data_IF_465436677403
#
_entry.id   IF_465436677403
#
_cell.length_a   1.000
_cell.length_b   1.000
_cell.length_c   1.000
_cell.angle_alpha   90.00
_cell.angle_beta   90.00
_cell.angle_gamma   90.00
#
_symmetry.space_group_name_H-M   'P 1'
#
loop_
_entity.id
_entity.type
_entity.pdbx_description
1 polymer ?
#
# COMPACT_ATOMS: atom_id res chain seq x y z
N UNK A 1 -16.21 10.27 -5.38
CA UNK A 1 -15.70 9.58 -4.33
C UNK A 1 -14.52 9.85 -4.29
N UNK A 2 -13.53 9.75 -2.67
CA UNK A 2 -12.69 9.82 -1.90
C UNK A 2 -11.66 8.72 -1.87
N UNK A 3 -10.25 8.97 -2.35
CA UNK A 3 -9.00 8.15 -2.76
C UNK A 3 -8.17 8.40 -1.93
N UNK A 4 -7.56 8.32 -1.03
CA UNK A 4 -6.57 8.50 0.25
C UNK A 4 -5.81 7.15 -0.08
N UNK A 5 -4.08 7.36 -0.51
CA UNK A 5 -3.15 7.01 -0.73
C UNK A 5 -1.95 7.11 0.85
N UNK A 6 -2.45 5.73 1.03
CA UNK A 6 -1.28 5.66 2.73
C UNK A 6 -0.32 5.24 2.38
N UNK A 7 0.44 5.74 3.22
CA UNK A 7 1.89 5.45 2.90
C UNK A 7 2.63 5.13 4.38
N UNK A 8 2.97 3.92 4.78
CA UNK A 8 3.79 4.01 6.13
C UNK A 8 5.03 4.41 5.59
N UNK A 9 6.03 5.49 6.30
CA UNK A 9 7.20 5.62 6.56
C UNK A 9 8.31 5.10 7.78
N UNK A 10 9.25 4.80 7.09
CA UNK A 10 10.57 4.97 8.60
C UNK A 10 11.96 4.94 7.48
N UNK A 11 12.20 6.46 7.92
CA UNK A 11 13.61 6.76 7.48
C UNK A 11 13.50 6.54 5.32
N UNK A 12 12.84 7.29 5.15
CA UNK A 12 12.76 7.73 3.88
C UNK A 12 12.56 8.56 2.87
N UNK A 13 13.89 9.40 3.85
CA UNK A 13 13.46 11.07 3.08
C UNK A 13 14.02 10.95 1.88
N UNK A 14 14.74 9.78 1.39
CA UNK A 14 15.68 10.20 -0.38
C UNK A 14 14.49 9.31 -1.44
N UNK A 15 13.66 8.18 -0.55
CA UNK A 15 12.88 7.79 -1.89
C UNK A 15 11.55 7.93 -1.88
N UNK A 16 10.67 8.77 -0.85
CA UNK A 16 9.57 9.33 -0.61
C UNK A 16 9.50 10.82 -1.48
N UNK A 17 10.26 11.59 -2.08
CA UNK A 17 10.30 12.55 -2.88
C UNK A 17 9.53 11.75 -4.67
N UNK A 18 10.30 10.74 -5.09
CA UNK A 18 9.72 9.43 -6.12
C UNK A 18 8.68 9.24 -6.17
N UNK A 19 7.79 8.80 -4.34
CA UNK A 19 6.44 7.66 -4.29
C UNK A 19 5.62 8.79 -4.41
N UNK A 20 5.97 10.05 -3.94
CA UNK A 20 5.03 11.05 -3.93
C UNK A 20 4.94 11.88 -5.57
N UNK A 21 5.86 11.61 -6.42
CA UNK A 21 6.01 11.93 -7.66
C UNK A 21 4.92 11.21 -8.33
N UNK A 22 5.04 9.63 -8.46
CA UNK A 22 4.64 8.83 -9.26
C UNK A 22 2.93 9.19 -9.00
N UNK A 23 2.43 9.40 -7.85
CA UNK A 23 1.00 9.05 -7.67
C UNK A 23 0.44 10.29 -8.02
N UNK A 24 -0.84 9.50 -9.26
CA UNK A 24 -1.89 10.32 -9.98
C UNK A 24 -2.36 11.77 -9.11
N UNK A 25 -2.66 12.30 -9.53
CA UNK A 25 -3.27 13.63 -9.00
C UNK A 25 -5.06 13.45 -9.26
N UNK A 26 -5.04 13.22 -11.04
CA UNK A 26 -6.45 12.46 -10.91
C UNK A 26 -6.40 11.43 -11.61
N UNK A 27 -7.90 10.81 -11.42
CA UNK A 27 -8.15 9.44 -11.32
C UNK A 27 -9.19 9.41 -11.74
N UNK A 28 -9.43 8.72 -13.31
CA UNK A 28 -11.48 9.20 -13.19
C UNK A 28 -12.00 7.89 -12.31
N UNK A 29 -13.65 9.09 -12.41
CA UNK A 29 -14.21 8.02 -11.70
C UNK A 29 -13.71 8.21 -9.76
N UNK A 30 -12.50 9.39 -9.51
CA UNK A 30 -12.50 9.88 -8.05
C UNK A 30 -11.95 11.21 -7.95
N UNK A 31 -13.36 11.72 -7.30
CA UNK A 31 -12.97 13.23 -6.77
C UNK A 31 -12.13 13.81 -6.60
N UNK A 32 -11.69 13.34 -5.57
CA UNK A 32 -10.35 13.87 -4.79
C UNK A 32 -8.79 12.19 -4.90
N UNK A 33 -7.90 13.24 -4.65
CA UNK A 33 -7.07 11.71 -4.80
C UNK A 33 -5.87 12.82 -3.45
N UNK A 34 -5.89 11.87 -2.30
CA UNK A 34 -5.24 12.10 -0.88
C UNK A 34 -4.42 11.75 -0.54
N UNK A 35 -3.22 12.08 -0.25
CA UNK A 35 -1.97 11.29 0.80
C UNK A 35 -2.09 11.09 2.20
N UNK A 36 -1.87 10.40 3.06
CA UNK A 36 -1.63 10.20 4.38
C UNK A 36 -0.59 9.54 4.50
N UNK A 37 0.72 9.96 4.91
CA UNK A 37 1.79 9.82 5.48
C UNK A 37 1.89 8.88 6.76
N UNK A 38 2.04 7.44 6.96
CA UNK A 38 2.02 7.22 8.46
C UNK A 38 3.50 7.35 8.86
N UNK A 39 4.05 7.90 9.83
CA UNK A 39 5.55 8.11 10.46
C UNK A 39 5.71 7.30 11.46
N UNK A 40 6.14 5.94 11.04
CA UNK A 40 6.26 4.86 12.39
C UNK A 40 8.08 5.45 13.27
N UNK A 41 7.93 6.13 13.60
CA UNK A 41 8.87 6.89 14.17
C UNK A 41 10.24 7.57 13.57
N UNK A 42 10.13 8.24 12.44
CA UNK A 42 11.15 8.62 11.69
C UNK A 42 12.13 9.32 12.40
N UNK A 43 13.55 9.59 12.23
CA UNK A 43 14.53 10.26 13.33
C UNK A 43 15.19 10.95 11.97
N UNK A 44 15.22 10.80 10.56
CA UNK A 44 15.58 11.86 9.69
C UNK A 44 14.35 12.52 8.90
N UNK A 45 14.94 13.42 7.41
CA UNK A 45 13.72 14.38 7.57
C UNK A 45 12.58 13.89 6.49
N UNK A 46 12.32 12.71 6.35
CA UNK A 46 10.94 11.96 6.12
C UNK A 46 9.74 13.02 6.01
N UNK A 47 9.45 13.35 7.09
CA UNK A 47 7.88 14.45 7.60
C UNK A 47 7.79 15.21 7.23
N UNK A 48 9.59 16.14 7.05
CA UNK A 48 9.58 17.33 6.50
C UNK A 48 9.74 17.68 4.92
N UNK A 49 10.46 16.43 4.66
CA UNK A 49 10.04 16.33 2.74
C UNK A 49 8.61 16.54 2.35
N UNK A 50 7.82 15.37 3.00
CA UNK A 50 6.85 15.31 2.65
C UNK A 50 5.77 16.29 2.80
N UNK A 51 6.23 17.00 3.93
CA UNK A 51 5.27 19.12 3.80
C UNK A 51 5.86 19.23 2.98
N UNK A 52 7.29 19.65 2.43
CA UNK A 52 7.60 20.25 1.38
C UNK A 52 6.83 20.54 -0.10
N UNK A 53 6.59 18.83 0.18
CA UNK A 53 5.98 18.51 -1.24
C UNK A 53 4.45 18.23 -1.19
N UNK A 54 4.08 19.11 -0.36
CA UNK A 54 2.49 19.85 -0.30
C UNK A 54 1.48 18.22 0.40
N UNK A 55 2.15 17.22 1.42
CA UNK A 55 0.93 16.45 1.92
C UNK A 55 0.66 16.97 3.11
N UNK A 56 -0.77 16.77 3.08
CA UNK A 56 -1.22 17.39 4.11
C UNK A 56 -1.90 16.57 5.04
N UNK A 57 -1.89 15.25 5.05
CA UNK A 57 -2.50 14.36 6.05
C UNK A 57 -1.24 13.36 6.24
N UNK A 58 -0.98 13.43 7.75
CA UNK A 58 -0.35 12.82 8.86
C UNK A 58 -0.63 11.77 9.50
N UNK A 59 -0.47 11.04 10.07
CA UNK A 59 -0.06 10.03 11.55
C UNK A 59 0.77 9.85 12.04
N UNK A 60 1.12 9.91 13.08
CA UNK A 60 3.03 9.97 13.81
C UNK A 60 2.78 9.03 15.30
N UNK A 61 3.55 8.09 15.11
CA UNK A 61 3.73 7.22 15.82
C UNK A 61 5.53 8.09 16.90
N UNK A 62 5.23 7.95 18.32
CA UNK A 62 6.62 8.26 18.86
C UNK A 62 7.94 7.47 18.27
N UNK A 63 7.30 6.33 18.73
CA UNK A 63 8.49 5.28 17.87
C UNK A 63 7.98 4.31 16.98
N UNK A 64 8.99 3.43 16.65
CA UNK A 64 8.67 2.58 15.55
C UNK A 64 7.72 1.39 16.10
N UNK A 65 6.23 1.31 15.59
CA UNK A 65 5.44 0.29 16.13
C UNK A 65 5.32 -1.55 15.08
N UNK A 66 5.54 -1.00 13.83
CA UNK A 66 6.01 -1.64 12.83
C UNK A 66 5.14 -2.02 12.15
N UNK A 67 5.01 -2.05 10.86
CA UNK A 67 4.14 -2.21 9.97
C UNK A 67 2.47 -2.72 10.05
N UNK A 68 2.19 -3.35 10.37
CA UNK A 68 1.10 -4.29 11.01
C UNK A 68 0.36 -2.88 11.81
N UNK A 69 1.26 -2.29 12.65
CA UNK A 69 0.77 -1.17 13.45
C UNK A 69 0.14 -0.16 12.73
N UNK A 70 1.37 0.21 12.11
CA UNK A 70 0.83 1.33 11.19
C UNK A 70 0.18 1.60 10.53
N UNK A 71 -0.76 0.10 9.91
CA UNK A 71 -1.28 0.09 8.67
C UNK A 71 -2.83 -0.05 9.53
N UNK A 72 -2.91 -0.68 10.33
CA UNK A 72 -4.39 -0.57 11.32
C UNK A 72 -4.59 0.57 11.90
N UNK A 73 -3.51 1.76 12.09
CA UNK A 73 -3.87 2.51 12.44
C UNK A 73 -3.83 3.96 11.35
N UNK A 74 -3.41 3.80 10.45
CA UNK A 74 -3.47 4.16 9.27
C UNK A 74 -5.00 4.01 8.28
N UNK A 75 -5.10 2.87 8.50
CA UNK A 75 -6.72 2.83 7.85
C UNK A 75 -7.69 3.53 8.92
N UNK A 76 -7.67 3.32 10.17
CA UNK A 76 -8.40 4.10 11.30
C UNK A 76 -8.30 5.45 10.41
N UNK A 77 -7.14 6.01 10.38
CA UNK A 77 -7.27 7.82 10.35
C UNK A 77 -7.82 8.13 9.03
N UNK A 78 -7.54 7.04 8.07
CA UNK A 78 -8.15 6.95 6.23
C UNK A 78 -9.88 7.44 6.30
N UNK A 79 -10.08 6.52 7.20
CA UNK A 79 -11.75 6.26 7.30
C UNK A 79 -12.32 7.54 8.15
N UNK A 80 -11.62 8.18 8.87
CA UNK A 80 -11.59 9.52 9.62
C UNK A 80 -11.78 10.51 8.71
N UNK A 81 -11.06 10.35 7.59
CA UNK A 81 -10.92 11.43 6.52
C UNK A 81 -11.77 11.33 5.51
N UNK A 82 -12.44 10.37 5.29
CA UNK A 82 -13.58 10.27 4.81
C UNK A 82 -13.14 9.12 3.70
N UNK A 83 -12.08 8.42 3.62
CA UNK A 83 -11.83 7.92 2.37
C UNK A 83 -13.01 7.18 2.05
N UNK A 84 -14.00 7.33 0.91
CA UNK A 84 -14.19 5.77 0.04
C UNK A 84 -13.50 4.69 -0.38
N UNK A 85 -11.98 4.89 -0.76
CA UNK A 85 -11.09 4.04 -1.26
C UNK A 85 -9.72 4.54 -0.86
N UNK A 86 -8.99 3.30 -0.38
CA UNK A 86 -7.82 3.42 0.46
C UNK A 86 -6.97 2.34 -0.84
N UNK A 87 -5.66 3.07 -0.93
CA UNK A 87 -4.72 2.57 -1.62
C UNK A 87 -3.53 2.61 -0.71
N UNK A 88 -2.75 1.74 -0.27
CA UNK A 88 -1.69 1.09 0.94
C UNK A 88 -0.56 0.86 -0.54
N UNK A 89 0.42 2.01 -0.28
CA UNK A 89 2.13 1.49 -0.80
C UNK A 89 3.26 1.74 -0.02
N UNK A 90 4.15 1.06 -0.08
CA UNK A 90 5.17 1.73 0.35
C UNK A 90 6.20 3.04 0.09
N UNK A 91 6.94 3.67 0.46
CA UNK A 91 7.84 4.57 0.75
C UNK A 91 8.98 4.40 0.34
N UNK A 92 9.29 3.29 -0.35
CA UNK A 92 10.80 2.70 -0.49
C UNK A 92 10.77 2.79 -2.15
N UNK A 93 9.94 3.23 -2.94
CA UNK A 93 9.85 3.35 -4.34
C UNK A 93 9.88 1.93 -5.23
N UNK A 94 9.93 0.74 -4.59
CA UNK A 94 9.67 -0.50 -5.29
C UNK A 94 8.33 -0.59 -6.42
N UNK A 95 7.93 -0.07 -5.85
CA UNK A 95 5.92 0.41 -6.90
C UNK A 95 6.11 1.05 -7.77
N UNK A 96 5.59 0.72 -9.32
CA UNK A 96 4.60 2.04 -9.75
C UNK A 96 3.43 2.58 -9.88
N UNK A 97 3.89 3.89 -8.48
CA UNK A 97 2.72 4.80 -8.18
C UNK A 97 1.96 4.78 -9.50
N UNK A 98 2.16 5.12 -10.77
CA UNK A 98 1.51 5.31 -11.53
C UNK A 98 0.40 4.29 -12.52
N UNK A 99 0.29 3.15 -11.59
CA UNK A 99 -0.46 1.97 -11.69
C UNK A 99 -1.74 2.35 -10.79
N UNK A 100 -1.77 2.89 -10.00
CA UNK A 100 -2.83 2.99 -9.19
C UNK A 100 -4.05 2.97 -9.78
N UNK A 101 -4.50 3.68 -10.82
CA UNK A 101 -5.67 3.84 -11.71
C UNK A 101 -6.41 2.46 -12.27
N UNK A 102 -5.05 1.16 -12.64
CA UNK A 102 -4.98 0.06 -12.99
C UNK A 102 -5.84 -0.80 -11.84
N UNK A 103 -5.02 -0.67 -10.73
CA UNK A 103 -5.01 -1.24 -9.18
C UNK A 103 -6.66 -0.79 -8.92
N UNK A 104 -6.88 0.21 -9.20
CA UNK A 104 -8.56 0.37 -8.01
C UNK A 104 -9.45 0.47 -9.11
N UNK A 105 -9.80 -0.01 -10.52
CA UNK A 105 -10.39 -0.03 -11.38
C UNK A 105 -11.36 -1.00 -11.43
N UNK A 106 -11.25 -2.65 -10.73
CA UNK A 106 -12.15 -3.26 -10.27
C UNK A 106 -12.87 -2.75 -8.82
N UNK A 107 -12.86 -2.16 -8.46
CA UNK A 107 -13.35 -1.11 -6.95
C UNK A 107 -14.36 -0.59 -7.79
N UNK A 108 -13.64 1.11 -8.66
CA UNK A 108 -14.73 1.96 -9.51
C UNK A 108 -15.55 0.69 -10.48
N UNK A 109 -15.67 -0.47 -10.90
CA UNK A 109 -16.38 -1.03 -11.69
C UNK A 109 -17.65 -1.74 -10.83
N UNK A 110 -17.00 -2.00 -9.51
CA UNK A 110 -18.14 -2.60 -8.94
C UNK A 110 -17.92 -4.29 -8.64
N UNK A 111 -16.49 -4.79 -9.47
CA UNK A 111 -16.26 -5.74 -9.90
C UNK A 111 -15.35 -6.43 -8.14
N UNK A 112 -15.11 -5.56 -7.57
CA UNK A 112 -14.10 -6.18 -6.54
C UNK A 112 -14.25 -5.14 -4.98
N UNK A 113 -13.92 -5.76 -3.70
CA UNK A 113 -14.15 -5.07 -2.75
C UNK A 113 -12.93 -4.42 -2.17
N UNK A 114 -11.53 -5.37 -2.83
CA UNK A 114 -10.59 -5.37 -2.32
C UNK A 114 -9.47 -5.73 -3.43
N UNK A 115 -8.78 -5.21 -3.79
CA UNK A 115 -7.76 -5.42 -5.49
C UNK A 115 -6.43 -5.70 -4.45
N UNK A 116 -5.31 -6.90 -4.40
CA UNK A 116 -3.99 -6.86 -4.41
C UNK A 116 -3.39 -7.01 -5.62
N UNK A 117 -2.09 -6.03 -5.76
CA UNK A 117 -1.27 -5.99 -6.47
C UNK A 117 -0.59 -7.33 -6.43
N UNK A 118 -0.49 -8.24 -7.45
CA UNK A 118 0.48 -9.01 -7.79
C UNK A 118 1.54 -8.66 -8.27
N UNK A 119 3.22 -9.15 -7.61
CA UNK A 119 4.60 -8.80 -7.50
C UNK A 119 4.93 -10.01 -8.56
N UNK A 120 5.03 -9.52 -9.70
CA UNK A 120 5.81 -10.40 -10.53
C UNK A 120 7.39 -10.74 -10.21
N UNK A 121 7.42 -11.28 -9.25
CA UNK A 121 9.09 -11.56 -8.77
C UNK A 121 9.96 -12.58 -9.41
N UNK A 122 9.29 -12.86 -10.77
CA UNK A 122 9.68 -13.92 -11.79
C UNK A 122 10.86 -13.20 -12.53
N UNK A 123 10.72 -11.62 -12.78
CA UNK A 123 11.60 -10.78 -13.73
C UNK A 123 12.86 -10.10 -12.48
N UNK A 124 12.88 -10.52 -11.02
CA UNK A 124 13.88 -9.92 -10.70
C UNK A 124 14.97 -11.01 -10.47
N UNK A 125 15.76 -10.40 -11.36
CA UNK A 125 16.98 -10.84 -11.78
C UNK A 125 18.24 -11.17 -10.72
N UNK A 126 18.02 -10.75 -9.72
CA UNK A 126 19.14 -11.23 -8.40
C UNK A 126 18.33 -12.22 -7.32
N UNK A 127 17.39 -12.73 -7.40
CA UNK A 127 17.02 -14.05 -6.78
C UNK A 127 18.01 -15.29 -7.04
N UNK A 128 18.67 -15.62 -6.40
CA UNK A 128 19.16 -16.68 -5.85
C UNK A 128 18.67 -18.21 -6.50
N UNK A 129 18.82 -19.22 -7.32
CA UNK A 129 17.77 -20.44 -7.61
C UNK A 129 17.61 -21.16 -6.37
N UNK A 130 18.55 -20.73 -5.37
CA UNK A 130 17.97 -21.74 -4.12
C UNK A 130 16.68 -21.22 -3.30
N UNK A 131 16.83 -19.82 -2.85
CA UNK A 131 16.14 -18.93 -2.44
C UNK A 131 14.62 -18.95 -3.72
N UNK A 132 14.66 -18.88 -5.01
CA UNK A 132 13.29 -19.38 -6.10
C UNK A 132 12.65 -20.59 -5.29
N UNK A 133 13.42 -22.03 -5.02
CA UNK A 133 12.93 -23.01 -5.06
C UNK A 133 12.28 -22.69 -3.14
N UNK A 134 12.59 -22.36 -2.62
CA UNK A 134 12.11 -21.96 -0.74
C UNK A 134 11.04 -21.40 -0.92
N UNK A 135 11.12 -20.83 -1.85
CA UNK A 135 9.56 -19.83 -1.73
C UNK A 135 8.56 -20.39 -2.73
N UNK A 136 8.75 -21.36 -3.36
CA UNK A 136 7.72 -22.59 -3.75
C UNK A 136 7.40 -23.24 -2.90
N UNK A 137 8.56 -24.04 -2.49
CA UNK A 137 8.36 -24.70 -1.56
C UNK A 137 7.25 -23.94 -0.12
N UNK A 138 7.66 -23.24 0.44
CA UNK A 138 7.05 -22.33 1.20
C UNK A 138 5.23 -22.13 0.49
N UNK A 139 5.34 -21.65 -0.32
CA UNK A 139 3.85 -21.58 -1.10
C UNK A 139 3.01 -22.38 -1.27
N UNK A 140 3.60 -24.04 -1.41
CA UNK A 140 2.83 -24.91 -1.75
C UNK A 140 2.76 -25.63 -0.15
N UNK A 141 3.33 -25.55 0.83
CA UNK A 141 3.38 -25.67 2.23
C UNK A 141 1.94 -24.78 3.13
N UNK A 142 1.90 -23.74 2.58
CA UNK A 142 0.81 -23.08 2.91
C UNK A 142 -0.40 -23.13 1.95
N UNK A 143 -0.05 -23.02 0.75
CA UNK A 143 -1.83 -23.58 -0.21
C UNK A 143 -2.29 -25.05 0.74
N UNK A 144 -1.71 -26.48 0.91
CA UNK A 144 -2.09 -27.11 2.00
C UNK A 144 -2.66 -26.89 2.87
N UNK A 145 -1.84 -25.92 3.45
CA UNK A 145 -2.74 -25.75 4.84
C UNK A 145 -3.91 -25.40 4.85
N UNK A 146 -4.08 -24.04 3.66
CA UNK A 146 -5.04 -23.28 3.67
C UNK A 146 -6.19 -23.85 3.09
N UNK A 147 -5.88 -25.09 2.33
CA UNK A 147 -6.72 -25.48 1.17
C UNK A 147 -7.31 -24.36 0.33
N UNK A 148 -6.61 -23.09 0.11
CA UNK A 148 -6.43 -22.39 -1.16
C UNK A 148 -6.04 -22.83 -1.79
N UNK A 149 -6.04 -22.30 -3.76
CA UNK A 149 -5.17 -22.15 -4.44
C UNK A 149 -4.88 -20.69 -5.19
N UNK A 150 -4.38 -20.02 -3.97
CA UNK A 150 -3.30 -18.87 -4.27
C UNK A 150 -1.90 -19.08 -5.12
N UNK A 151 -2.05 -18.56 -6.23
CA UNK A 151 -0.93 -18.10 -6.64
C UNK A 151 0.20 -17.14 -6.67
N UNK A 152 -0.01 -16.37 -5.55
CA UNK A 152 0.59 -15.48 -4.95
C UNK A 152 1.46 -15.82 -3.76
N UNK A 153 3.00 -15.80 -4.07
CA UNK A 153 4.18 -15.94 -3.21
C UNK A 153 3.98 -15.32 -1.64
N UNK A 154 3.55 -15.99 -0.33
CA UNK A 154 4.00 -15.28 0.85
C UNK A 154 5.27 -14.40 0.66
N UNK A 155 5.54 -13.07 0.13
CA UNK A 155 6.86 -12.34 0.34
C UNK A 155 6.98 -11.99 1.88
N UNK A 156 7.37 -12.39 2.72
CA UNK A 156 8.72 -12.60 3.60
C UNK A 156 8.85 -10.97 4.44
N UNK A 157 8.78 -10.27 2.98
CA UNK A 157 9.21 -8.67 2.89
C UNK A 157 9.15 -8.23 1.85
N UNK A 158 7.81 -7.09 2.27
CA UNK A 158 7.40 -5.68 1.20
C UNK A 158 6.18 -6.09 1.16
N UNK A 159 5.48 -4.86 1.47
CA UNK A 159 3.84 -4.79 1.46
C UNK A 159 3.23 -4.98 0.39
N UNK A 160 2.22 -5.37 0.06
CA UNK A 160 1.06 -5.92 -1.16
C UNK A 160 0.66 -4.12 -0.95
N UNK A 161 0.42 -3.65 -2.66
CA UNK A 161 -0.85 -2.95 -2.75
C UNK A 161 -1.90 -3.35 -2.35
N UNK A 162 -2.84 -2.87 -1.56
CA UNK A 162 -4.36 -3.56 -1.06
C UNK A 162 -5.00 -2.23 -1.01
N UNK A 163 -6.11 -2.17 -1.89
CA UNK A 163 -7.18 -1.08 -2.34
C UNK A 163 -8.48 -1.69 -1.39
N UNK A 164 -8.84 -0.95 -0.45
CA UNK A 164 -10.17 -1.38 0.51
C UNK A 164 -11.19 -0.54 -0.39
N UNK A 165 -12.84 -0.90 -0.36
CA UNK A 165 -13.34 0.27 -0.40
C UNK A 165 -14.14 -0.04 0.79
N UNK A 166 -14.84 1.44 1.24
CA UNK A 166 -15.24 1.21 2.52
C UNK A 166 -16.54 1.74 2.73
N UNK A 167 -17.16 1.15 1.66
CA UNK A 167 -19.12 1.41 0.98
C UNK A 167 -19.84 -0.12 1.76
N UNK A 168 -19.75 0.27 3.14
CA UNK A 168 -21.24 0.13 4.12
C UNK A 168 -21.71 0.96 4.65
N UNK A 169 -22.25 1.96 4.39
CA UNK A 169 -23.57 2.95 5.14
C UNK A 169 -24.58 2.00 5.25
N UNK A 170 -25.07 1.27 6.19
CA UNK A 170 -26.63 1.43 6.64
C UNK A 170 -27.79 1.51 5.45
N UNK A 171 -28.02 0.54 5.35
CA UNK A 171 -29.53 0.55 5.27
C UNK A 171 -30.26 -0.29 5.90
N UNK A 172 -30.99 0.38 7.07
CA UNK A 172 -32.05 -0.56 7.56
C UNK A 172 -32.66 0.61 8.71
#
# INVERSE_FOLDING_TARGET
MKLIVMIPCLNEEVTLPLVLAGIPRHIGGVDSVEILIIDDGCTDRTVEVARRLGVRHFLHHLKNQGLSRSFRDGLVRALELGADIIVLTDGDNQYKQERIPELIRPILEGEADTVIADRDTQTIEHFSPSKKLLQKFGTWVLNQAAGTSASGHPSTTGASFCSISGTQAASA
#
